data_IF_713242596458
#
_entry.id   IF_713242596458
#
_cell.length_a   1.000
_cell.length_b   1.000
_cell.length_c   1.000
_cell.angle_alpha   90.00
_cell.angle_beta   90.00
_cell.angle_gamma   90.00
#
_symmetry.space_group_name_H-M   'P 1'
#
loop_
_entity.id
_entity.type
_entity.pdbx_description
1 polymer ?
#
# COMPACT_ATOMS: atom_id res chain seq x y z
N UNK A 1 -2.63 13.31 8.80
CA UNK A 1 -1.63 12.98 7.04
C UNK A 1 -2.83 12.90 5.92
N UNK A 2 -2.16 13.90 5.29
CA UNK A 2 -2.79 14.12 4.08
C UNK A 2 -1.55 14.08 3.02
N UNK A 3 -1.95 13.43 1.50
CA UNK A 3 -1.11 13.57 0.28
C UNK A 3 -1.74 14.60 -0.65
N UNK A 4 -0.82 15.32 -0.95
CA UNK A 4 -1.31 16.02 -2.17
C UNK A 4 -0.06 16.27 -3.42
N UNK A 5 -1.33 16.15 -4.77
CA UNK A 5 -0.06 16.31 -5.52
C UNK A 5 -0.30 17.46 -6.03
N UNK A 6 0.08 18.13 -6.17
CA UNK A 6 0.36 20.07 -7.06
C UNK A 6 1.46 19.78 -7.66
N UNK A 7 1.44 20.14 -8.98
CA UNK A 7 2.08 20.63 -10.07
C UNK A 7 3.24 19.33 -10.32
N UNK A 8 2.72 18.19 -10.75
CA UNK A 8 3.63 16.93 -10.23
C UNK A 8 4.46 16.99 -9.33
N UNK A 9 4.05 17.12 -8.14
CA UNK A 9 4.81 17.02 -7.14
C UNK A 9 3.56 16.48 -6.13
N UNK A 10 4.58 15.54 -5.47
CA UNK A 10 4.43 14.72 -4.00
C UNK A 10 4.54 15.84 -3.10
N UNK A 11 3.94 16.11 -2.31
CA UNK A 11 4.07 16.67 -0.83
C UNK A 11 2.96 15.35 0.01
N UNK A 12 3.54 15.82 1.23
CA UNK A 12 3.14 15.02 2.77
C UNK A 12 2.68 15.88 3.62
N UNK A 13 1.38 16.58 3.86
CA UNK A 13 1.65 17.67 5.01
C UNK A 13 0.93 16.69 6.13
N UNK A 14 1.57 17.49 7.68
CA UNK A 14 1.21 16.91 9.02
C UNK A 14 1.05 18.24 9.74
N UNK A 15 -0.46 18.25 10.20
CA UNK A 15 -1.36 19.68 10.02
C UNK A 15 -1.49 19.13 11.84
N UNK A 16 -1.31 19.74 12.58
CA UNK A 16 -1.43 19.69 14.17
C UNK A 16 -2.16 21.37 15.15
N UNK A 17 -2.91 20.91 15.44
CA UNK A 17 -3.51 22.46 16.12
C UNK A 17 -2.53 22.92 17.77
N UNK A 18 -1.91 24.39 18.02
CA UNK A 18 -1.35 24.62 18.73
C UNK A 18 -2.31 25.09 19.91
N UNK A 19 -2.19 24.61 21.02
CA UNK A 19 -2.78 24.61 22.44
C UNK A 19 -2.47 25.82 23.08
N UNK A 20 -3.17 26.42 23.74
CA UNK A 20 -2.72 27.06 25.03
C UNK A 20 -2.59 26.10 26.18
N UNK A 21 -2.09 26.89 27.74
CA UNK A 21 -1.89 26.48 28.76
C UNK A 21 -3.07 25.36 29.41
N UNK A 22 -4.54 26.09 28.58
CA UNK A 22 -5.47 25.37 28.72
C UNK A 22 -6.62 24.33 27.84
N UNK A 23 -5.74 23.91 26.80
CA UNK A 23 -5.87 23.32 25.43
C UNK A 23 -6.78 23.59 24.71
N UNK A 24 -6.78 24.95 24.85
CA UNK A 24 -7.59 25.90 23.99
C UNK A 24 -6.57 25.85 22.05
N UNK A 25 -7.39 25.95 21.67
CA UNK A 25 -6.67 26.17 20.31
C UNK A 25 -6.41 27.50 19.85
N UNK A 26 -4.87 27.89 20.01
CA UNK A 26 -4.37 29.43 19.71
C UNK A 26 -3.97 29.30 17.95
N UNK A 27 -3.79 28.30 17.73
CA UNK A 27 -3.43 28.18 15.74
C UNK A 27 -3.18 27.24 15.40
N UNK A 28 -2.53 26.90 13.96
CA UNK A 28 -2.80 25.86 13.52
C UNK A 28 -0.96 25.91 12.88
N UNK A 29 -0.51 24.70 12.89
CA UNK A 29 1.15 24.74 12.39
C UNK A 29 0.96 23.26 11.52
N UNK A 30 1.85 23.53 10.33
CA UNK A 30 1.79 22.34 9.53
C UNK A 30 3.39 22.16 9.08
N UNK A 31 3.54 21.13 8.59
CA UNK A 31 4.73 19.91 8.39
C UNK A 31 4.44 19.89 6.83
N UNK A 32 5.36 20.15 5.58
CA UNK A 32 5.00 20.41 4.33
C UNK A 32 6.28 19.32 3.93
N UNK A 33 6.11 18.05 3.31
CA UNK A 33 7.73 17.64 3.17
C UNK A 33 7.19 16.44 1.78
N UNK A 34 8.17 17.43 1.12
CA UNK A 34 8.47 16.84 -0.35
C UNK A 34 8.49 15.24 -1.01
N UNK A 35 7.94 14.37 -1.21
CA UNK A 35 8.36 13.11 -1.10
C UNK A 35 8.10 12.23 -2.55
N UNK A 36 8.72 13.41 -3.51
CA UNK A 36 8.77 12.77 -4.86
C UNK A 36 10.01 12.34 -5.10
N UNK A 37 11.33 12.11 -4.46
CA UNK A 37 11.83 11.05 -4.45
C UNK A 37 11.67 9.91 -3.92
N UNK A 38 10.81 9.42 -2.92
CA UNK A 38 10.18 8.23 -2.38
C UNK A 38 9.57 7.25 -2.89
N UNK A 39 8.39 8.56 -3.30
CA UNK A 39 7.96 8.02 -4.59
C UNK A 39 8.39 7.11 -5.74
N UNK A 40 9.13 7.97 -6.75
CA UNK A 40 9.98 7.40 -7.35
C UNK A 40 11.16 6.19 -6.92
N UNK A 41 11.38 6.02 -5.71
CA UNK A 41 12.38 5.12 -5.16
C UNK A 41 11.43 3.67 -5.18
N UNK A 42 10.18 4.01 -4.85
CA UNK A 42 9.05 3.49 -4.10
C UNK A 42 8.34 2.49 -6.01
N UNK A 43 8.39 3.54 -6.76
CA UNK A 43 8.18 2.92 -7.90
C UNK A 43 9.22 2.21 -8.72
N UNK A 44 10.30 2.52 -8.63
CA UNK A 44 11.70 2.18 -8.81
C UNK A 44 11.55 0.42 -8.44
N UNK A 45 11.67 0.41 -7.24
CA UNK A 45 11.55 -1.21 -6.43
C UNK A 45 10.21 -1.78 -6.87
N UNK A 46 8.88 -1.45 -7.13
CA UNK A 46 8.16 -2.52 -7.88
C UNK A 46 8.12 -2.35 -9.08
N UNK A 47 8.65 -1.62 -9.75
CA UNK A 47 9.23 -2.24 -10.81
C UNK A 47 10.25 -3.12 -11.01
N UNK A 48 11.01 -3.16 -10.32
CA UNK A 48 12.35 -4.17 -10.59
C UNK A 48 11.68 -5.65 -9.83
N UNK A 49 10.71 -5.15 -8.98
CA UNK A 49 10.22 -6.30 -8.11
C UNK A 49 9.02 -7.14 -8.91
N UNK A 50 8.49 -6.55 -9.79
CA UNK A 50 7.62 -7.15 -11.22
C UNK A 50 8.44 -7.53 -12.18
N UNK A 51 9.38 -7.19 -12.62
CA UNK A 51 10.28 -7.90 -13.23
C UNK A 51 10.90 -9.11 -12.82
N UNK A 52 12.17 -9.31 -11.33
CA UNK A 52 11.70 -10.31 -10.85
C UNK A 52 11.27 -11.67 -10.72
N UNK A 53 10.00 -10.78 -10.58
CA UNK A 53 8.96 -12.21 -10.23
C UNK A 53 8.82 -13.06 -11.75
N UNK A 54 8.66 -11.78 -12.95
CA UNK A 54 8.60 -12.59 -14.14
C UNK A 54 9.26 -13.64 -14.59
N UNK A 55 10.67 -13.73 -14.07
CA UNK A 55 11.73 -15.05 -14.11
C UNK A 55 11.33 -15.80 -12.73
N UNK A 56 10.64 -15.66 -12.06
CA UNK A 56 10.37 -16.62 -11.16
C UNK A 56 9.41 -17.58 -11.15
N UNK A 57 9.05 -17.52 -12.18
CA UNK A 57 7.55 -18.62 -12.50
C UNK A 57 7.78 -20.32 -12.12
N UNK A 58 8.08 -20.23 -10.40
CA UNK A 58 8.65 -21.50 -9.80
C UNK A 58 6.81 -22.05 -9.84
N UNK A 59 6.61 -23.40 -9.97
CA UNK A 59 5.12 -24.44 -9.86
C UNK A 59 4.68 -24.04 -9.00
N UNK A 60 4.89 -23.32 -7.81
CA UNK A 60 4.31 -23.64 -6.55
C UNK A 60 2.21 -22.92 -6.40
N UNK A 61 2.14 -21.81 -7.84
CA UNK A 61 0.48 -21.71 -7.86
C UNK A 61 0.14 -22.13 -8.91
N UNK A 62 0.49 -23.24 -9.27
CA UNK A 62 -0.31 -24.31 -10.24
C UNK A 62 -0.58 -25.62 -8.95
N UNK A 63 0.16 -25.48 -8.22
CA UNK A 63 -0.52 -26.69 -6.83
C UNK A 63 -1.47 -26.35 -5.97
N UNK A 64 -1.53 -25.01 -5.13
CA UNK A 64 -2.36 -24.09 -4.55
C UNK A 64 -4.05 -24.55 -5.16
N UNK A 65 -3.68 -24.14 -6.52
CA UNK A 65 -5.50 -23.92 -7.21
C UNK A 65 -5.85 -24.97 -7.21
N UNK A 66 -5.26 -26.37 -7.84
CA UNK A 66 -5.47 -27.93 -8.02
C UNK A 66 -6.17 -28.44 -6.59
N UNK A 67 -5.01 -28.10 -5.20
CA UNK A 67 -5.78 -28.55 -3.85
C UNK A 67 -7.11 -27.76 -3.87
N UNK A 68 -7.74 -26.71 -3.76
CA UNK A 68 -8.44 -26.14 -3.30
C UNK A 68 -9.90 -26.66 -4.70
N UNK A 69 -9.34 -26.97 -5.63
CA UNK A 69 -10.80 -26.97 -6.51
C UNK A 69 -11.33 -28.59 -6.33
N UNK A 70 -10.46 -29.41 -5.51
CA UNK A 70 -10.56 -31.13 -5.39
C UNK A 70 -11.41 -30.93 -3.80
N UNK A 71 -10.64 -30.12 -3.02
CA UNK A 71 -11.44 -30.27 -1.54
C UNK A 71 -12.91 -29.30 -1.78
N UNK A 72 -13.31 -28.69 -2.89
CA UNK A 72 -14.65 -28.38 -3.28
C UNK A 72 -15.62 -29.10 -3.40
N UNK A 73 -14.86 -29.45 -4.76
CA UNK A 73 -15.70 -30.54 -4.99
C UNK A 73 -16.10 -32.34 -4.19
N UNK A 74 -15.27 -32.66 -3.12
CA UNK A 74 -15.75 -33.67 -2.11
C UNK A 74 -17.29 -33.10 -1.43
N UNK A 75 -16.95 -31.79 -0.94
CA UNK A 75 -17.72 -31.52 -0.40
C UNK A 75 -19.44 -31.61 -1.37
N UNK A 76 -19.19 -30.95 -2.12
CA UNK A 76 -20.65 -31.25 -2.85
C UNK A 76 -21.31 -32.78 -3.04
N UNK A 77 -20.22 -33.42 -3.24
CA UNK A 77 -21.20 -34.75 -3.21
C UNK A 77 -21.36 -36.08 -1.97
N UNK A 78 -21.39 -35.14 -1.38
CA UNK A 78 -21.28 -35.99 -0.01
C UNK A 78 -22.70 -35.00 0.78
N UNK A 79 -23.71 -34.78 0.32
CA UNK A 79 -24.60 -33.76 1.07
C UNK A 79 -25.89 -33.65 -0.28
N UNK A 80 -26.00 -34.80 -1.12
CA UNK A 80 -26.68 -35.16 -1.90
C UNK A 80 -26.94 -37.00 -1.83
#
# INVERSE_FOLDING_TARGET
MSEALIKDSYFRSYVFPILDKNQEVQGVAGIVIDINEKKQKQLELIHFLSQSSTKTKFPYTLAIIKHFQITLKIYINTIC
#
